data_IF_508441034013
#
_entry.id   IF_508441034013
#
_cell.length_a   1.000
_cell.length_b   1.000
_cell.length_c   1.000
_cell.angle_alpha   90.00
_cell.angle_beta   90.00
_cell.angle_gamma   90.00
#
_symmetry.space_group_name_H-M   'P 1'
#
loop_
_entity.id
_entity.type
_entity.pdbx_description
1 polymer ?
#
# COMPACT_ATOMS: atom_id res chain seq x y z
N UNK A 1 -11.26 -23.21 9.75
CA UNK A 1 -12.07 -22.66 10.74
C UNK A 1 -14.10 -23.26 10.37
N UNK A 2 -14.39 -22.88 11.89
CA UNK A 2 -15.69 -23.27 12.05
C UNK A 2 -16.79 -22.51 13.05
N UNK A 3 -17.90 -22.85 12.64
CA UNK A 3 -18.84 -21.62 13.12
C UNK A 3 -18.54 -22.56 14.46
N UNK A 4 -18.64 -21.48 15.61
CA UNK A 4 -19.14 -21.93 17.26
C UNK A 4 -20.44 -22.71 17.20
N UNK A 5 -21.48 -21.88 17.09
CA UNK A 5 -23.00 -22.69 16.88
C UNK A 5 -23.09 -24.06 16.04
N UNK A 6 -22.72 -23.79 14.89
CA UNK A 6 -23.31 -25.07 13.95
C UNK A 6 -22.20 -26.17 13.73
N UNK A 7 -20.84 -26.09 14.19
CA UNK A 7 -19.80 -27.00 14.01
C UNK A 7 -19.36 -26.77 12.39
N UNK A 8 -20.09 -26.57 11.80
CA UNK A 8 -19.77 -26.19 10.34
C UNK A 8 -19.19 -24.99 9.66
N UNK A 9 -18.31 -25.78 8.42
CA UNK A 9 -17.38 -24.34 8.06
C UNK A 9 -18.52 -23.12 7.65
N UNK A 10 -17.85 -21.54 8.23
CA UNK A 10 -18.35 -20.53 7.85
C UNK A 10 -18.85 -20.22 6.36
N UNK A 11 -19.97 -19.93 5.87
CA UNK A 11 -20.43 -20.37 4.38
C UNK A 11 -20.04 -18.59 3.91
N UNK A 12 -20.39 -17.89 4.68
CA UNK A 12 -19.99 -16.35 4.12
C UNK A 12 -19.64 -15.25 5.15
N UNK A 13 -19.33 -14.02 5.09
CA UNK A 13 -18.52 -13.13 6.18
C UNK A 13 -19.28 -12.85 7.51
N UNK A 14 -20.90 -12.94 7.07
CA UNK A 14 -22.19 -12.48 7.64
C UNK A 14 -22.31 -13.10 9.23
N UNK A 15 -21.89 -14.75 8.81
CA UNK A 15 -22.24 -15.85 9.58
C UNK A 15 -21.01 -15.48 10.83
N UNK A 16 -19.53 -15.23 10.10
CA UNK A 16 -18.17 -15.18 10.73
C UNK A 16 -18.35 -14.03 11.76
N UNK A 17 -18.84 -13.00 11.77
CA UNK A 17 -19.45 -11.69 12.04
C UNK A 17 -20.49 -11.83 12.97
N UNK A 18 -21.21 -12.79 12.98
CA UNK A 18 -22.75 -13.08 14.21
C UNK A 18 -21.83 -13.91 15.02
N UNK A 19 -20.80 -15.04 14.90
CA UNK A 19 -20.02 -15.90 15.91
C UNK A 19 -19.01 -14.72 16.45
N UNK A 20 -19.31 -13.74 16.30
CA UNK A 20 -18.41 -13.04 17.34
C UNK A 20 -16.87 -12.69 17.04
N UNK A 21 -16.46 -13.33 15.99
CA UNK A 21 -15.48 -13.49 15.47
C UNK A 21 -14.44 -12.36 14.49
N UNK A 22 -13.72 -12.02 14.66
CA UNK A 22 -12.58 -10.69 14.25
C UNK A 22 -11.79 -11.08 13.30
N UNK A 23 -12.34 -10.66 11.92
CA UNK A 23 -11.40 -10.74 10.58
C UNK A 23 -10.24 -9.86 10.99
N UNK A 24 -9.94 -8.75 11.54
CA UNK A 24 -8.55 -8.05 11.89
C UNK A 24 -8.97 -6.98 12.72
N UNK A 25 -8.33 -7.06 13.80
CA UNK A 25 -8.30 -5.91 15.01
C UNK A 25 -6.97 -5.00 15.19
N UNK A 26 -7.14 -3.77 14.04
CA UNK A 26 -5.71 -3.26 14.22
C UNK A 26 -5.16 -2.42 15.73
N UNK A 27 -5.95 -2.20 16.19
CA UNK A 27 -6.00 -1.84 18.05
C UNK A 27 -4.93 -2.65 18.61
N UNK A 28 -5.58 -4.21 18.78
CA UNK A 28 -4.98 -4.73 19.32
C UNK A 28 -3.67 -5.89 18.54
N UNK A 29 -3.63 -5.75 17.31
CA UNK A 29 -3.31 -6.32 16.54
C UNK A 29 -3.21 -7.72 16.50
N UNK A 30 -4.96 -8.42 16.23
CA UNK A 30 -5.88 -9.64 16.13
C UNK A 30 -6.38 -9.84 15.71
N UNK A 31 -6.35 -11.32 15.54
CA UNK A 31 -7.22 -11.60 14.72
C UNK A 31 -7.83 -13.22 14.67
N UNK A 32 -8.72 -13.59 14.77
CA UNK A 32 -9.48 -15.54 14.44
C UNK A 32 -8.75 -15.87 13.12
N UNK A 33 -8.61 -15.44 12.15
CA UNK A 33 -8.03 -15.78 11.28
C UNK A 33 -6.71 -16.07 10.93
N UNK A 34 -6.52 -17.16 11.14
CA UNK A 34 -5.17 -17.90 10.93
C UNK A 34 -4.37 -16.69 9.41
N UNK A 35 -5.20 -16.74 8.65
CA UNK A 35 -5.06 -15.86 7.19
C UNK A 35 -3.84 -14.78 7.77
N UNK A 36 -4.55 -14.20 9.18
CA UNK A 36 -3.97 -12.83 9.28
C UNK A 36 -2.94 -13.36 10.58
N UNK A 37 -1.91 -14.03 10.97
CA UNK A 37 -1.05 -14.58 11.94
C UNK A 37 0.08 -13.56 11.95
N UNK A 38 0.44 -13.64 10.54
CA UNK A 38 1.69 -12.89 10.25
C UNK A 38 1.62 -11.77 9.26
N UNK A 39 1.05 -10.80 9.18
CA UNK A 39 0.68 -9.53 8.86
C UNK A 39 1.44 -8.67 8.35
N UNK A 40 2.69 -8.54 9.05
CA UNK A 40 3.81 -8.16 8.58
C UNK A 40 5.13 -9.00 7.55
N UNK A 41 4.53 -10.24 7.51
CA UNK A 41 5.75 -11.30 7.30
C UNK A 41 5.52 -11.10 5.77
N UNK A 42 6.73 -11.12 4.87
CA UNK A 42 6.74 -10.77 3.24
C UNK A 42 6.82 -12.24 2.49
N UNK A 43 7.15 -13.50 3.50
CA UNK A 43 6.60 -14.31 2.95
C UNK A 43 5.63 -14.97 2.92
N UNK A 44 4.79 -15.00 4.26
CA UNK A 44 3.55 -14.95 4.06
C UNK A 44 2.39 -14.05 3.27
N UNK A 45 3.33 -12.42 2.76
CA UNK A 45 2.12 -11.93 2.40
C UNK A 45 2.56 -12.39 0.73
N UNK A 46 3.49 -12.80 0.59
CA UNK A 46 3.65 -13.87 -0.79
C UNK A 46 3.05 -14.94 -1.32
N UNK A 47 2.88 -15.49 -0.43
CA UNK A 47 1.71 -16.91 -0.59
C UNK A 47 0.62 -16.34 -0.36
N UNK A 48 -0.07 -15.54 0.46
CA UNK A 48 -1.56 -15.32 0.34
C UNK A 48 -1.76 -14.41 -0.94
N UNK A 49 -0.91 -13.61 -1.80
CA UNK A 49 -0.99 -13.34 -2.93
C UNK A 49 -1.38 -14.33 -3.73
N UNK A 50 -0.29 -15.30 -3.65
CA UNK A 50 -0.29 -16.59 -4.80
C UNK A 50 -1.61 -17.31 -4.43
N UNK A 51 -2.42 -17.56 -3.44
CA UNK A 51 -3.30 -18.35 -3.52
C UNK A 51 -4.59 -17.26 -3.68
N UNK A 52 -4.49 -16.06 -3.54
CA UNK A 52 -5.75 -15.65 -4.17
C UNK A 52 -5.35 -15.11 -5.46
N UNK A 53 -4.18 -15.03 -6.46
CA UNK A 53 -4.34 -15.42 -8.02
C UNK A 53 -4.90 -16.40 -8.58
N UNK A 54 -4.34 -17.84 -7.35
CA UNK A 54 -4.82 -19.18 -7.95
C UNK A 54 -6.29 -19.45 -7.69
N UNK A 55 -6.80 -18.63 -6.52
CA UNK A 55 -8.32 -18.59 -6.71
C UNK A 55 -9.02 -18.35 -7.64
N UNK A 56 -8.85 -16.29 -7.78
CA UNK A 56 -9.57 -16.38 -9.03
C UNK A 56 -9.66 -16.56 -10.14
N UNK A 57 -8.01 -17.49 -10.58
CA UNK A 57 -7.65 -18.18 -11.52
C UNK A 57 -8.71 -19.40 -12.15
N UNK A 58 -8.81 -20.16 -11.12
CA UNK A 58 -9.69 -21.50 -10.82
C UNK A 58 -10.90 -20.78 -10.85
N UNK A 59 -11.71 -19.72 -10.39
CA UNK A 59 -12.77 -19.08 -10.29
C UNK A 59 -13.42 -19.02 -12.32
N UNK A 60 -12.19 -18.36 -12.91
CA UNK A 60 -12.98 -18.10 -14.36
C UNK A 60 -12.78 -19.31 -15.23
N UNK A 61 -11.68 -20.13 -14.74
CA UNK A 61 -11.66 -21.47 -15.73
C UNK A 61 -12.67 -22.01 -16.17
N UNK A 62 -13.51 -22.24 -15.80
CA UNK A 62 -14.83 -22.89 -16.37
C UNK A 62 -16.11 -21.38 -17.16
N UNK A 63 -15.80 -20.58 -17.26
CA UNK A 63 -15.94 -19.64 -18.17
C UNK A 63 -17.30 -19.41 -17.96
N UNK A 64 -18.14 -19.49 -16.97
CA UNK A 64 -19.47 -19.75 -16.79
C UNK A 64 -20.26 -18.24 -16.13
N UNK A 65 -21.44 -17.92 -16.70
CA UNK A 65 -21.75 -16.76 -16.18
C UNK A 65 -21.39 -15.67 -15.92
N UNK A 66 -21.49 -14.67 -15.66
CA UNK A 66 -20.16 -13.43 -15.27
C UNK A 66 -18.38 -13.53 -15.22
N UNK A 67 -18.08 -15.09 -15.23
CA UNK A 67 -16.84 -15.27 -15.44
C UNK A 67 -16.48 -15.47 -16.57
N UNK A 68 -17.11 -15.72 -17.73
CA UNK A 68 -16.98 -15.76 -19.21
C UNK A 68 -16.60 -14.66 -19.13
N UNK A 69 -16.64 -13.26 -19.04
CA UNK A 69 -16.00 -11.83 -19.59
C UNK A 69 -14.59 -11.64 -18.88
N UNK A 70 -14.14 -12.37 -17.75
CA UNK A 70 -12.78 -11.98 -16.97
C UNK A 70 -11.74 -12.44 -17.78
N UNK A 71 -10.74 -12.13 -17.63
CA UNK A 71 -9.58 -12.56 -17.72
C UNK A 71 -8.65 -12.98 -16.52
N UNK A 72 -7.33 -14.03 -17.22
CA UNK A 72 -6.61 -14.68 -15.91
C UNK A 72 -5.65 -13.56 -15.24
N UNK A 73 -5.13 -13.42 -14.11
CA UNK A 73 -4.36 -12.62 -13.73
C UNK A 73 -3.38 -13.21 -14.08
N UNK A 74 -2.08 -12.19 -14.36
CA UNK A 74 -0.27 -13.15 -14.58
C UNK A 74 0.19 -13.31 -13.40
N UNK A 75 1.25 -14.28 -13.54
CA UNK A 75 1.80 -14.50 -12.47
C UNK A 75 3.12 -13.59 -12.56
N UNK A 76 3.37 -12.94 -11.32
CA UNK A 76 4.61 -12.56 -11.09
C UNK A 76 6.15 -12.66 -11.91
N UNK A 77 6.21 -13.80 -12.59
CA UNK A 77 7.00 -14.26 -13.70
C UNK A 77 6.85 -13.67 -15.22
N UNK A 78 5.59 -13.68 -15.36
CA UNK A 78 5.04 -13.69 -16.32
C UNK A 78 4.68 -11.69 -16.46
N UNK A 79 4.25 -10.83 -15.53
CA UNK A 79 4.43 -9.78 -15.08
C UNK A 79 6.14 -9.28 -16.02
N UNK A 80 6.82 -9.80 -14.97
CA UNK A 80 8.73 -9.62 -14.91
C UNK A 80 8.98 -9.61 -16.62
N UNK A 81 8.47 -10.81 -17.38
CA UNK A 81 8.46 -10.81 -19.03
C UNK A 81 8.67 -9.27 -19.80
N UNK A 82 6.88 -9.22 -19.45
CA UNK A 82 6.35 -8.03 -19.97
C UNK A 82 7.07 -6.59 -19.57
N UNK A 83 7.39 -6.25 -18.46
CA UNK A 83 7.96 -5.51 -17.77
C UNK A 83 9.46 -5.19 -18.55
N UNK A 84 9.66 -3.75 -18.72
CA UNK A 84 11.14 -3.57 -20.03
C UNK A 84 12.49 -3.47 -18.21
N UNK A 85 13.60 -4.22 -18.99
CA UNK A 85 14.19 -4.06 -17.80
C UNK A 85 14.98 -2.95 -16.76
N UNK A 86 15.42 -3.71 -15.46
CA UNK A 86 15.05 -2.52 -14.34
C UNK A 86 15.94 -0.98 -14.26
N UNK A 87 17.05 -1.39 -15.45
CA UNK A 87 17.93 -0.15 -15.91
C UNK A 87 17.20 0.55 -16.91
N UNK A 88 16.48 0.18 -17.60
CA UNK A 88 15.53 1.34 -18.45
C UNK A 88 14.74 2.48 -17.89
N UNK A 89 14.81 2.55 -16.47
CA UNK A 89 13.22 3.03 -15.87
C UNK A 89 14.23 3.72 -14.25
N UNK A 90 15.30 2.86 -13.91
CA UNK A 90 16.26 2.94 -12.61
C UNK A 90 17.64 3.68 -12.82
N UNK A 91 18.09 4.89 -12.97
CA UNK A 91 19.42 4.81 -12.32
C UNK A 91 20.59 4.33 -11.73
N UNK A 92 19.84 3.57 -10.92
CA UNK A 92 20.86 2.50 -9.56
C UNK A 92 20.75 1.95 -10.04
N UNK A 93 19.77 0.80 -10.98
CA UNK A 93 19.42 -0.24 -11.39
C UNK A 93 20.47 -0.19 -12.60
N UNK A 94 20.94 0.72 -13.45
CA UNK A 94 21.64 1.23 -14.25
C UNK A 94 23.37 0.90 -14.25
N UNK A 95 23.52 1.34 -12.80
CA UNK A 95 25.16 1.60 -12.45
C UNK A 95 25.01 0.63 -10.83
N UNK A 96 24.25 -0.11 -10.84
CA UNK A 96 24.47 -1.49 -9.66
C UNK A 96 25.38 -2.62 -10.35
N UNK A 97 26.34 -2.53 -9.87
CA UNK A 97 27.07 -3.52 -9.48
C UNK A 97 27.17 -5.12 -9.88
N UNK A 98 26.09 -5.49 -9.17
CA UNK A 98 25.55 -6.69 -9.93
C UNK A 98 24.15 -6.56 -10.33
N UNK A 99 24.11 -5.70 -10.96
CA UNK A 99 22.26 -5.19 -11.23
C UNK A 99 20.97 -5.73 -10.51
N UNK A 100 19.86 -5.37 -10.96
CA UNK A 100 18.57 -4.91 -10.67
C UNK A 100 17.76 -6.78 -11.37
N UNK A 101 16.81 -6.90 -10.29
CA UNK A 101 15.85 -7.62 -10.65
C UNK A 101 14.21 -6.93 -10.58
N UNK A 102 13.25 -7.76 -11.15
CA UNK A 102 12.10 -6.92 -10.25
C UNK A 102 11.09 -8.22 -9.79
N UNK A 103 10.57 -7.73 -8.45
CA UNK A 103 9.95 -8.58 -7.36
C UNK A 103 8.56 -8.09 -7.09
N UNK A 104 7.57 -9.64 -6.68
CA UNK A 104 6.31 -9.05 -6.23
C UNK A 104 5.59 -8.95 -7.56
N UNK A 105 4.22 -8.75 -7.36
CA UNK A 105 3.18 -8.81 -8.08
C UNK A 105 3.47 -7.18 -8.89
N UNK A 106 4.00 -6.03 -7.88
CA UNK A 106 4.40 -5.28 -7.92
C UNK A 106 5.44 -4.73 -8.64
N UNK A 107 6.10 -5.41 -9.33
CA UNK A 107 7.11 -5.24 -10.09
C UNK A 107 7.85 -4.56 -9.97
N UNK A 108 8.60 -4.14 -8.54
CA UNK A 108 9.00 -3.52 -7.99
C UNK A 108 10.75 -3.77 -8.26
N UNK A 109 11.50 -2.63 -8.54
CA UNK A 109 13.23 -3.41 -9.41
C UNK A 109 13.73 -3.05 -8.24
N UNK A 110 14.42 -4.23 -7.38
CA UNK A 110 15.20 -4.27 -6.73
C UNK A 110 16.74 -4.39 -6.89
N UNK A 111 18.04 -3.67 -6.29
CA UNK A 111 19.03 -3.93 -6.59
C UNK A 111 19.76 -4.82 -5.64
N UNK A 112 20.43 -5.79 -6.95
CA UNK A 112 20.99 -7.43 -5.91
C UNK A 112 22.27 -6.87 -5.31
N UNK A 113 22.09 -7.34 -4.06
CA UNK A 113 23.34 -7.18 -3.09
C UNK A 113 24.80 -8.30 -3.59
N UNK A 114 23.99 -9.18 -4.20
CA UNK A 114 25.04 -10.15 -4.81
C UNK A 114 24.46 -11.13 -6.34
N UNK A 115 25.60 -11.40 -7.36
CA UNK A 115 25.37 -11.99 -8.42
C UNK A 115 24.39 -13.08 -8.73
N UNK A 116 23.45 -13.16 -8.94
CA UNK A 116 22.42 -13.94 -9.62
C UNK A 116 21.83 -14.10 -10.67
N UNK A 117 21.15 -15.11 -10.95
CA UNK A 117 20.78 -15.36 -12.36
C UNK A 117 19.53 -13.96 -12.85
N UNK A 118 18.76 -14.26 -12.05
CA UNK A 118 17.49 -12.84 -12.06
C UNK A 118 18.32 -11.80 -12.19
N UNK A 119 19.16 -10.91 -11.43
CA UNK A 119 19.96 -9.88 -11.14
C UNK A 119 20.54 -9.50 -12.89
N UNK A 120 20.02 -8.61 -13.69
CA UNK A 120 20.36 -8.43 -14.84
C UNK A 120 20.32 -7.07 -14.82
N UNK A 121 21.84 -6.61 -15.90
CA UNK A 121 22.61 -5.22 -15.90
C UNK A 121 22.61 -4.94 -16.88
N UNK A 122 22.84 -3.71 -17.74
CA UNK A 122 22.64 -3.64 -19.29
C UNK A 122 23.98 -4.04 -19.73
N UNK A 123 23.66 -4.56 -20.96
CA UNK A 123 24.58 -4.43 -21.45
C UNK A 123 26.10 -3.69 -22.82
N UNK A 124 26.94 -3.63 -23.30
CA UNK A 124 27.58 -2.79 -23.65
C UNK A 124 26.90 -1.50 -24.83
N UNK A 125 25.75 -2.68 -25.04
CA UNK A 125 24.52 -1.28 -26.22
C UNK A 125 23.66 -1.10 -25.95
N UNK A 126 23.44 -1.53 -24.62
CA UNK A 126 21.59 -0.89 -24.37
C UNK A 126 21.78 0.13 -23.42
N UNK A 127 20.70 1.19 -23.85
CA UNK A 127 20.47 2.19 -23.11
C UNK A 127 19.59 1.94 -21.64
N UNK A 128 20.28 2.87 -20.88
CA UNK A 128 19.73 3.13 -19.64
C UNK A 128 18.81 4.52 -19.24
N UNK A 129 18.06 4.73 -18.77
CA UNK A 129 17.21 5.58 -18.31
C UNK A 129 17.57 6.73 -18.26
N UNK A 130 16.77 7.94 -19.18
CA UNK A 130 17.73 9.29 -19.21
C UNK A 130 18.27 9.86 -18.18
N UNK A 131 19.16 10.58 -18.42
CA UNK A 131 19.07 11.90 -17.40
C UNK A 131 17.89 12.83 -16.80
N UNK A 132 16.97 13.07 -16.27
CA UNK A 132 16.75 14.02 -15.63
C UNK A 132 17.53 14.48 -15.17
N UNK A 133 17.36 16.23 -15.46
CA UNK A 133 17.74 17.35 -14.92
C UNK A 133 17.17 17.51 -13.81
N UNK A 134 17.43 17.80 -12.54
CA UNK A 134 16.26 18.34 -11.55
C UNK A 134 15.85 20.01 -12.20
N UNK A 135 14.54 19.77 -11.09
CA UNK A 135 13.90 21.48 -11.74
C UNK A 135 14.81 22.51 -11.27
N UNK A 136 15.43 22.98 -11.40
CA UNK A 136 15.43 24.13 -10.97
C UNK A 136 14.42 25.55 -10.57
N UNK A 137 14.47 25.47 -8.89
CA UNK A 137 13.89 26.64 -8.54
C UNK A 137 14.69 28.04 -8.50
N UNK A 138 14.90 28.97 -8.82
CA UNK A 138 15.79 30.40 -8.13
C UNK A 138 15.27 30.40 -6.91
N UNK A 139 16.52 31.01 -5.95
CA UNK A 139 16.16 31.68 -4.85
C UNK A 139 14.72 32.59 -4.50
N UNK A 140 13.89 32.68 -4.03
CA UNK A 140 12.77 33.82 -4.08
C UNK A 140 14.05 35.33 -3.85
N UNK A 141 13.32 36.55 -4.84
CA UNK A 141 14.18 37.74 -4.19
C UNK A 141 14.13 37.76 -2.26
N UNK A 142 15.15 38.34 -2.24
CA UNK A 142 14.85 38.62 -0.96
C UNK A 142 15.31 40.54 -0.35
N UNK A 143 14.48 41.00 0.56
CA UNK A 143 15.10 42.56 0.92
C UNK A 143 16.94 42.42 1.78
N UNK A 144 17.62 43.56 1.89
CA UNK A 144 18.22 43.43 2.66
C UNK A 144 18.42 42.77 3.81
N UNK A 145 17.34 42.72 4.76
CA UNK A 145 17.63 41.50 5.42
C UNK A 145 17.45 40.21 5.44
N UNK A 146 17.35 39.61 4.29
CA UNK A 146 17.10 38.32 3.97
C UNK A 146 16.07 37.70 3.87
N UNK A 147 14.94 38.52 4.32
CA UNK A 147 13.87 38.27 4.15
C UNK A 147 13.06 37.54 2.50
N UNK A 148 11.99 37.00 2.22
CA UNK A 148 11.67 36.54 1.06
C UNK A 148 10.47 37.80 0.84
N UNK A 149 10.76 38.54 -0.54
CA UNK A 149 9.62 39.60 -0.77
C UNK A 149 8.28 39.40 -1.52
N UNK A 150 8.18 37.71 -2.15
CA UNK A 150 7.26 37.26 -2.74
C UNK A 150 7.54 36.00 -2.45
N UNK A 151 6.09 35.41 -2.01
CA UNK A 151 5.64 34.28 -1.70
C UNK A 151 5.94 33.19 -3.21
N UNK A 152 6.28 32.39 -3.03
CA UNK A 152 6.16 31.31 -3.89
C UNK A 152 4.89 31.03 -4.41
N UNK A 153 4.50 30.63 -5.48
CA UNK A 153 3.09 30.41 -6.05
C UNK A 153 3.25 28.90 -5.79
N UNK A 154 1.95 28.52 -4.63
CA UNK A 154 1.58 27.29 -4.26
C UNK A 154 1.00 26.78 -5.73
N UNK A 155 1.67 25.68 -6.73
CA UNK A 155 0.39 25.11 -7.29
C UNK A 155 -0.33 23.97 -6.54
N UNK A 156 -1.52 24.03 -6.67
CA UNK A 156 -2.76 23.35 -5.84
C UNK A 156 -3.11 21.89 -6.48
N UNK A 157 -2.04 21.87 -7.22
CA UNK A 157 -1.68 20.25 -7.74
C UNK A 157 -0.75 19.70 -6.13
N UNK A 158 -0.93 19.20 -5.16
CA UNK A 158 -0.40 18.48 -4.21
C UNK A 158 0.61 17.07 -4.81
N UNK A 159 2.24 17.83 -5.10
CA UNK A 159 3.32 16.48 -5.36
C UNK A 159 4.56 17.28 -5.53
N UNK A 160 5.02 17.25 -4.34
CA UNK A 160 6.61 17.35 -3.83
C UNK A 160 7.00 18.51 -3.23
N UNK A 161 6.52 17.86 -1.66
CA UNK A 161 7.47 18.40 -0.63
C UNK A 161 9.07 17.51 -0.75
N UNK A 162 10.15 18.25 -0.82
CA UNK A 162 11.43 17.88 -0.44
C UNK A 162 11.50 17.14 1.25
N UNK A 163 12.31 15.79 0.68
CA UNK A 163 12.48 15.88 2.62
C UNK A 163 13.39 16.09 2.71
N UNK A 164 13.17 17.29 3.70
CA UNK A 164 14.04 17.96 4.74
C UNK A 164 14.69 17.05 6.04
N UNK A 165 15.55 16.22 6.13
CA UNK A 165 15.87 15.68 7.50
C UNK A 165 15.20 16.20 8.64
N UNK A 166 14.49 15.52 9.71
CA UNK A 166 14.01 15.88 10.93
C UNK A 166 14.86 16.89 11.48
N UNK A 167 15.19 17.96 12.36
CA UNK A 167 15.50 18.74 13.13
C UNK A 167 13.66 18.88 13.66
N UNK A 168 13.87 18.17 15.00
CA UNK A 168 12.73 18.43 15.52
C UNK A 168 12.69 19.82 16.76
N UNK A 169 12.17 21.10 16.08
CA UNK A 169 11.72 22.07 16.91
C UNK A 169 10.17 21.53 17.17
N UNK A 170 10.09 21.82 18.67
CA UNK A 170 8.79 21.78 19.44
C UNK A 170 8.10 23.03 19.35
N UNK A 171 6.73 22.69 18.58
CA UNK A 171 6.08 24.07 18.71
C UNK A 171 4.84 23.51 20.03
N UNK A 172 4.51 24.05 20.46
CA UNK A 172 3.05 23.70 21.60
C UNK A 172 1.91 23.61 20.80
N UNK A 173 0.94 22.56 21.10
CA UNK A 173 -0.16 22.34 20.68
C UNK A 173 -0.95 23.58 21.75
N UNK A 174 -1.16 24.23 20.57
CA UNK A 174 -2.51 25.25 20.91
C UNK A 174 -4.25 24.38 20.87
N UNK A 175 -4.43 23.73 21.91
CA UNK A 175 -5.56 23.16 21.84
C UNK A 175 -6.54 24.40 22.40
N UNK A 176 -7.53 24.80 20.62
CA UNK A 176 -8.69 25.09 21.28
C UNK A 176 -10.09 24.53 22.41
N UNK A 177 -10.53 24.47 23.38
CA UNK A 177 -11.70 24.22 23.74
C UNK A 177 -13.21 23.73 22.95
N UNK A 178 -13.15 22.54 22.50
CA UNK A 178 -14.55 22.71 22.22
C UNK A 178 -15.75 22.31 23.58
N UNK A 179 -16.47 23.24 24.08
CA UNK A 179 -17.47 22.73 25.30
C UNK A 179 -18.64 21.63 25.06
N UNK A 180 -18.44 20.85 25.96
CA UNK A 180 -19.33 19.92 26.05
C UNK A 180 -20.65 21.06 27.09
N UNK A 181 -21.69 21.13 26.54
CA UNK A 181 -22.91 21.37 27.64
C UNK A 181 -23.58 19.77 27.11
N UNK A 182 -23.70 19.55 28.76
CA UNK A 182 -24.33 18.18 29.41
C UNK A 182 -25.94 18.94 29.54
N UNK A 183 -26.79 18.22 28.69
CA UNK A 183 -28.09 18.32 29.15
C UNK A 183 -29.02 16.91 28.84
N UNK A 184 -28.36 16.47 30.62
CA UNK A 184 -29.50 15.03 30.83
C UNK A 184 -30.91 15.20 31.14
N UNK A 185 -32.06 15.02 31.02
CA UNK A 185 -33.04 14.52 31.98
C UNK A 185 -33.58 13.52 31.26
N UNK A 186 -34.26 12.43 32.19
CA UNK A 186 -34.79 10.78 31.70
C UNK A 186 -36.27 11.75 31.78
N UNK A 187 -37.06 10.87 31.31
CA UNK A 187 -38.50 10.69 31.82
C UNK A 187 -39.41 9.34 30.91
N UNK A 188 -39.48 8.12 31.64
CA UNK A 188 -39.70 6.78 31.12
C UNK A 188 -41.33 7.14 31.19
N UNK A 189 -42.40 6.91 30.08
CA UNK A 189 -43.58 6.35 30.20
C UNK A 189 -44.05 4.92 29.40
N UNK A 190 -43.90 4.45 29.91
CA UNK A 190 -44.32 2.98 29.52
C UNK A 190 -46.03 3.39 29.36
N UNK A 191 -46.72 2.61 28.99
CA UNK A 191 -48.74 2.35 28.63
C UNK A 191 -48.36 0.77 27.76
N UNK A 192 -48.83 0.19 28.51
CA UNK A 192 -48.89 -1.68 28.01
C UNK A 192 -50.68 -1.59 28.01
N UNK A 193 -51.23 -2.01 26.80
CA UNK A 193 -52.59 -2.55 26.91
C UNK A 193 -53.51 -1.84 26.12
N UNK A 194 -53.65 -2.36 24.94
CA UNK A 194 -54.69 -3.51 24.84
C UNK A 194 -54.29 -4.43 23.52
#
# INVERSE_FOLDING_TARGET
>A
MKNSQTGQNYRDRVEFCKDSKVEYDFTNNYSDLTFWDKPLDVDANTNRTAQMLKFYNDLIKDGMGDYGHMKPLPSAEDLAKLNPPCWKNSPMCAKAANGCRRKLTAQVCEVCSSPAADCKKPGPTDAAAPTLNKQFQPALPTNAAGVTTVPRSVSNNETLAPGAGGASEKTPSAASPVSLVAASTVAVAAFLLV
#
